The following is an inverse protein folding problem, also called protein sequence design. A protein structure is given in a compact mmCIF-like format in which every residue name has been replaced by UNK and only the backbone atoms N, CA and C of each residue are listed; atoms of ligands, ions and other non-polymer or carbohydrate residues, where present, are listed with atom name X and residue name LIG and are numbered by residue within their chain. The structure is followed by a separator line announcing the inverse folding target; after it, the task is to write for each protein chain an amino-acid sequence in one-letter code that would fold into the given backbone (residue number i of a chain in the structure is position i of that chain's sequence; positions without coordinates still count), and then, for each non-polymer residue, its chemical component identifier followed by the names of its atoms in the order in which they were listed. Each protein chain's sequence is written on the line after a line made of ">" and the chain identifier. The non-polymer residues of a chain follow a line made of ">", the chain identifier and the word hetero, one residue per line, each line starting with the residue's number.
data_IF_746776696558
#
_entry.id   IF_746776696558
#
_cell.length_a   1.000
_cell.length_b   1.000
_cell.length_c   1.000
_cell.angle_alpha   90.00
_cell.angle_beta   90.00
_cell.angle_gamma   90.00
#
_symmetry.space_group_name_H-M   'P 1'
#
loop_
_entity.id
_entity.type
_entity.pdbx_description
1 polymer ?
#
# COMPACT_ATOMS: atom_id res chain seq x y z
N UNK A 1 -12.40 23.28 34.69
CA UNK A 1 -11.06 23.13 35.03
C UNK A 1 -10.86 22.19 34.54
N UNK A 2 -9.21 22.27 33.47
CA UNK A 2 -9.60 21.18 32.86
C UNK A 2 -8.62 19.98 33.04
N UNK A 3 -8.61 18.74 32.55
CA UNK A 3 -7.86 17.43 32.23
C UNK A 3 -6.88 17.76 30.89
N UNK A 4 -5.50 17.95 31.46
CA UNK A 4 -4.87 17.61 30.36
C UNK A 4 -4.19 15.98 30.40
N UNK A 5 -5.16 15.27 29.01
CA UNK A 5 -4.47 14.16 29.21
C UNK A 5 -4.51 13.96 27.52
N UNK A 6 -3.05 14.79 26.78
CA UNK A 6 -2.48 13.93 25.78
C UNK A 6 -2.02 13.01 25.81
N UNK A 7 -2.63 12.14 25.13
CA UNK A 7 -2.36 10.19 24.88
C UNK A 7 -1.20 10.21 24.49
N UNK A 8 -0.65 8.99 23.86
CA UNK A 8 0.95 8.67 23.80
C UNK A 8 0.65 8.55 21.80
N UNK A 9 0.04 8.80 21.50
CA UNK A 9 -0.28 9.32 20.10
C UNK A 9 0.64 10.32 19.65
N UNK A 10 0.33 11.23 19.96
CA UNK A 10 1.17 12.94 19.87
C UNK A 10 2.52 12.98 19.80
N UNK A 11 2.82 11.85 20.62
CA UNK A 11 4.48 11.85 20.88
C UNK A 11 5.01 11.01 19.49
N UNK A 12 4.47 10.03 18.99
CA UNK A 12 4.82 9.68 17.77
C UNK A 12 4.65 10.50 16.42
N UNK A 13 3.83 11.18 16.53
CA UNK A 13 3.94 12.81 14.90
C UNK A 13 5.41 13.07 15.67
N UNK A 14 5.48 13.69 16.28
CA UNK A 14 6.48 14.59 16.64
C UNK A 14 8.32 13.95 16.17
N UNK A 15 8.24 12.58 16.62
CA UNK A 15 9.99 11.78 16.19
C UNK A 15 9.62 11.84 14.78
N UNK A 16 8.96 11.62 13.86
CA UNK A 16 8.58 11.10 12.57
C UNK A 16 9.34 12.17 11.37
N UNK A 17 8.87 13.68 12.19
CA UNK A 17 8.82 14.94 11.59
C UNK A 17 9.90 15.93 12.57
N UNK A 18 11.36 15.13 12.24
CA UNK A 18 12.42 16.00 12.88
C UNK A 18 12.85 16.56 12.05
N UNK A 19 13.41 18.45 12.24
CA UNK A 19 13.62 18.95 11.81
C UNK A 19 14.09 19.36 9.96
N UNK A 20 13.80 20.06 9.31
CA UNK A 20 14.88 20.01 7.90
C UNK A 20 16.05 20.38 8.15
N UNK A 21 16.70 20.18 6.76
CA UNK A 21 17.71 20.29 7.15
C UNK A 21 18.67 18.87 7.57
N UNK A 22 18.42 18.37 6.60
CA UNK A 22 19.59 16.78 7.04
C UNK A 22 20.14 15.98 7.96
N UNK A 23 18.42 15.69 8.24
CA UNK A 23 18.15 14.19 9.31
C UNK A 23 18.51 12.90 8.92
N UNK A 24 19.58 12.26 9.26
CA UNK A 24 19.61 10.82 9.08
C UNK A 24 18.68 10.05 10.23
N UNK A 25 17.73 9.24 9.02
CA UNK A 25 17.07 8.05 9.73
C UNK A 25 17.83 7.57 10.91
N UNK A 26 16.91 8.20 12.01
CA UNK A 26 17.89 7.44 13.59
C UNK A 26 18.58 6.69 13.35
N UNK A 27 19.71 5.88 14.01
CA UNK A 27 19.91 4.85 13.97
C UNK A 27 19.02 3.85 14.47
N UNK A 28 18.14 4.07 16.05
CA UNK A 28 17.17 3.56 16.55
C UNK A 28 16.30 2.98 15.43
N UNK A 29 15.79 4.05 14.28
CA UNK A 29 14.64 3.97 13.37
C UNK A 29 15.15 2.61 12.93
N UNK A 30 16.27 2.77 12.01
CA UNK A 30 16.82 1.45 11.65
C UNK A 30 17.21 0.58 12.47
N UNK A 31 17.01 0.17 13.71
CA UNK A 31 17.28 -1.04 14.26
C UNK A 31 15.82 -1.49 14.39
N UNK A 32 14.63 -0.87 14.54
CA UNK A 32 13.64 -1.15 14.62
C UNK A 32 12.97 -1.77 13.72
N UNK A 33 13.48 -0.94 12.42
CA UNK A 33 12.71 -1.04 10.59
C UNK A 33 13.86 -2.19 10.16
N UNK A 34 14.82 -3.03 10.78
CA UNK A 34 15.68 -3.91 9.95
C UNK A 34 15.00 -4.53 8.80
N UNK A 35 13.85 -5.06 9.26
CA UNK A 35 13.00 -5.62 7.90
C UNK A 35 12.60 -4.74 6.68
N UNK A 36 12.36 -3.72 6.61
CA UNK A 36 12.64 -2.60 5.42
C UNK A 36 13.70 -2.62 4.60
N UNK A 37 14.44 -3.18 5.02
CA UNK A 37 15.78 -3.52 4.39
C UNK A 37 16.76 -1.78 4.14
N UNK A 38 16.91 -1.90 2.52
CA UNK A 38 17.66 -0.20 2.21
C UNK A 38 16.38 0.22 1.62
N UNK A 39 14.80 0.05 1.44
CA UNK A 39 14.51 0.73 1.32
C UNK A 39 13.58 2.27 1.50
N UNK A 40 12.92 3.07 0.69
CA UNK A 40 12.59 4.35 1.14
C UNK A 40 12.52 5.05 2.21
N UNK A 41 12.27 3.70 3.25
CA UNK A 41 11.57 4.52 4.95
C UNK A 41 12.89 4.15 5.74
N UNK A 42 14.16 3.40 4.97
CA UNK A 42 15.07 3.16 5.62
C UNK A 42 16.54 3.68 5.26
N UNK A 43 16.20 4.28 4.12
CA UNK A 43 17.61 5.22 3.53
C UNK A 43 17.85 5.84 3.69
N UNK A 44 18.99 6.81 3.76
CA UNK A 44 19.61 7.77 4.16
C UNK A 44 20.23 8.94 3.42
N UNK A 45 20.00 10.06 3.38
CA UNK A 45 20.88 10.81 2.48
C UNK A 45 20.88 10.95 0.66
N UNK A 46 21.98 10.76 0.34
CA UNK A 46 21.54 10.58 -1.48
C UNK A 46 21.00 9.42 -1.84
N UNK A 47 20.75 8.39 -1.27
CA UNK A 47 20.10 7.17 -1.03
C UNK A 47 18.36 7.10 -1.23
N UNK A 48 17.78 7.91 0.04
CA UNK A 48 16.89 8.28 -0.13
C UNK A 48 16.37 9.54 -0.94
N UNK A 49 17.27 10.14 -1.36
CA UNK A 49 16.86 11.51 -2.23
C UNK A 49 16.81 10.74 -3.66
N UNK A 50 17.90 9.77 -4.07
CA UNK A 50 17.79 9.04 -5.68
C UNK A 50 16.72 8.38 -5.45
N UNK A 51 16.08 7.44 -3.98
CA UNK A 51 14.37 6.76 -4.59
C UNK A 51 13.61 7.49 -4.48
N UNK A 52 13.70 8.34 -3.77
CA UNK A 52 12.50 9.72 -3.48
C UNK A 52 12.07 10.17 -4.89
N UNK A 53 12.94 10.69 -5.71
CA UNK A 53 13.03 11.28 -7.28
C UNK A 53 12.17 10.34 -8.02
N UNK A 54 13.13 9.07 -8.21
CA UNK A 54 12.36 8.01 -8.76
C UNK A 54 10.63 7.74 -8.50
N UNK A 55 10.89 7.13 -7.19
CA UNK A 55 9.21 7.16 -6.87
C UNK A 55 8.15 8.46 -7.36
N UNK A 56 8.72 9.58 -7.23
CA UNK A 56 8.11 10.63 -7.36
C UNK A 56 7.73 10.95 -8.69
N UNK A 57 8.54 10.63 -9.85
CA UNK A 57 8.67 10.96 -11.07
C UNK A 57 7.60 9.56 -11.55
N UNK A 58 7.66 8.61 -11.27
CA UNK A 58 6.53 7.55 -11.16
C UNK A 58 5.15 7.81 -10.90
N UNK A 59 4.92 8.10 -9.40
CA UNK A 59 3.44 8.45 -9.56
C UNK A 59 3.11 9.71 -10.09
N UNK A 60 3.87 10.84 -10.64
CA UNK A 60 3.66 11.76 -11.13
C UNK A 60 3.05 11.56 -12.88
N UNK A 61 3.56 10.13 -13.10
CA UNK A 61 3.71 9.59 -14.74
C UNK A 61 1.91 9.93 -14.99
N UNK A 62 1.81 10.18 -16.23
CA UNK A 62 0.28 9.79 -16.41
C UNK A 62 -0.05 8.24 -16.50
N UNK A 63 0.66 7.35 -17.44
CA UNK A 63 0.43 5.97 -17.25
C UNK A 63 -0.13 5.71 -15.93
N UNK A 64 0.87 5.81 -15.06
CA UNK A 64 0.86 5.19 -13.77
C UNK A 64 -0.80 5.93 -13.16
N UNK A 65 -0.84 6.92 -13.02
CA UNK A 65 -2.23 7.52 -12.52
C UNK A 65 -3.31 7.35 -13.09
N UNK A 66 -3.31 6.35 -14.85
CA UNK A 66 -4.30 5.77 -15.46
C UNK A 66 -4.60 4.73 -14.58
N UNK A 67 -3.36 3.66 -14.59
CA UNK A 67 -3.75 2.29 -13.86
C UNK A 67 -3.85 2.40 -12.56
N UNK A 68 -3.86 3.66 -11.74
CA UNK A 68 -4.26 3.59 -10.59
C UNK A 68 -5.79 4.02 -10.37
N UNK A 69 -6.22 4.84 -11.37
CA UNK A 69 -7.53 5.00 -11.31
C UNK A 69 -8.53 3.66 -11.88
N UNK A 70 -7.81 3.08 -13.37
CA UNK A 70 -8.58 2.07 -13.78
C UNK A 70 -8.76 0.66 -12.30
N UNK A 71 -7.64 0.68 -11.93
CA UNK A 71 -7.41 -0.60 -10.88
C UNK A 71 -8.06 -0.39 -9.89
N UNK A 72 -8.54 1.03 -9.08
CA UNK A 72 -9.00 1.27 -7.98
C UNK A 72 -10.97 1.21 -8.45
N UNK A 73 -11.04 1.23 -9.37
CA UNK A 73 -12.34 1.26 -9.70
C UNK A 73 -12.62 0.13 -10.48
N UNK A 74 -11.77 -0.74 -10.81
CA UNK A 74 -12.34 -2.50 -11.56
C UNK A 74 -12.41 -3.06 -10.31
N UNK A 75 -11.32 -2.74 -8.97
CA UNK A 75 -11.62 -3.67 -7.68
C UNK A 75 -12.56 -3.22 -6.87
N UNK A 76 -13.01 -1.84 -6.70
CA UNK A 76 -14.48 -1.66 -6.42
C UNK A 76 -15.33 -2.46 -7.40
N UNK A 77 -15.54 -2.19 -8.51
CA UNK A 77 -16.88 -2.79 -9.14
C UNK A 77 -16.40 -4.17 -9.35
N UNK A 78 -15.56 -5.38 -9.49
CA UNK A 78 -15.43 -6.30 -9.69
C UNK A 78 -15.67 -7.18 -7.94
N UNK A 79 -14.72 -6.47 -7.01
CA UNK A 79 -14.54 -7.03 -6.01
C UNK A 79 -15.03 -6.85 -4.57
N UNK A 80 -15.31 -5.45 -4.35
CA UNK A 80 -15.61 -4.90 -3.12
C UNK A 80 -17.03 -4.73 -2.81
N UNK A 81 -18.12 -4.69 -3.91
CA UNK A 81 -19.38 -4.31 -4.22
C UNK A 81 -20.19 -6.14 -4.38
N UNK A 82 -19.48 -7.03 -4.99
CA UNK A 82 -20.20 -8.29 -4.91
C UNK A 82 -19.55 -8.69 -3.72
N UNK A 83 -18.92 -8.77 -3.07
CA UNK A 83 -18.57 -9.41 -1.55
C UNK A 83 -19.38 -8.23 -0.73
N UNK A 84 -19.57 -7.05 -1.14
CA UNK A 84 -20.61 -6.94 0.25
C UNK A 84 -21.72 -6.76 -0.20
N UNK A 85 -22.75 -7.26 -1.44
CA UNK A 85 -24.21 -7.96 -2.05
C UNK A 85 -23.92 -9.06 -1.42
N UNK A 86 -23.08 -9.82 -1.29
CA UNK A 86 -23.13 -11.21 -0.92
C UNK A 86 -23.10 -11.19 0.40
N UNK A 87 -22.76 -10.95 1.19
CA UNK A 87 -22.53 -10.42 2.33
C UNK A 87 -23.92 -9.86 3.08
N UNK A 88 -24.38 -8.90 2.26
CA UNK A 88 -25.78 -8.78 2.74
C UNK A 88 -26.80 -9.67 2.23
N UNK A 89 -26.82 -10.44 1.40
CA UNK A 89 -27.64 -11.59 0.87
C UNK A 89 -27.75 -12.70 1.85
N UNK A 90 -26.71 -12.62 2.44
CA UNK A 90 -26.31 -14.07 3.28
C UNK A 90 -26.82 -13.67 5.12
N UNK A 91 -26.99 -12.34 5.26
CA UNK A 91 -27.35 -11.36 6.90
C UNK A 91 -25.85 -11.74 7.46
N UNK A 92 -24.87 -11.78 6.79
CA UNK A 92 -23.59 -12.09 7.26
C UNK A 92 -22.90 -10.66 8.13
N UNK A 93 -22.28 -11.29 9.15
CA UNK A 93 -21.93 -9.60 10.12
C UNK A 93 -19.99 -9.94 9.78
N UNK A 94 -19.66 -8.95 9.11
CA UNK A 94 -18.41 -8.94 8.76
C UNK A 94 -17.24 -7.90 9.17
N UNK A 95 -16.39 -7.52 9.70
CA UNK A 95 -14.99 -6.86 10.05
C UNK A 95 -14.96 -6.04 8.73
N UNK A 96 -15.50 -4.80 9.02
CA UNK A 96 -14.73 -4.02 7.40
C UNK A 96 -13.65 -3.46 7.81
N UNK A 97 -13.00 -3.42 8.82
CA UNK A 97 -11.19 -3.41 8.83
C UNK A 97 -10.50 -4.48 7.98
N UNK A 98 -10.80 -5.17 8.31
CA UNK A 98 -10.28 -6.32 7.58
C UNK A 98 -11.11 -6.68 5.54
N UNK A 99 -11.98 -6.32 5.33
CA UNK A 99 -12.73 -6.21 4.22
C UNK A 99 -11.45 -4.61 3.76
N UNK A 100 -11.29 -3.41 3.91
CA UNK A 100 -10.22 -2.83 3.85
C UNK A 100 -8.97 -3.15 3.34
N UNK A 101 -8.34 -3.69 4.24
CA UNK A 101 -7.28 -4.56 4.25
C UNK A 101 -6.91 -5.39 2.94
N UNK A 102 -8.15 -5.97 2.76
CA UNK A 102 -8.02 -7.03 1.43
C UNK A 102 -8.02 -6.60 0.35
N UNK A 103 -9.12 -5.61 0.47
CA UNK A 103 -9.16 -4.56 -1.07
C UNK A 103 -7.78 -3.75 -1.25
N UNK A 104 -7.24 -3.01 0.09
CA UNK A 104 -5.94 -2.19 -0.42
C UNK A 104 -4.80 -2.86 -0.56
N UNK A 105 -4.68 -3.94 0.03
CA UNK A 105 -3.77 -5.10 -0.18
C UNK A 105 -3.75 -5.59 -2.27
N UNK A 106 -4.83 -5.73 -2.25
CA UNK A 106 -5.15 -6.32 -3.84
C UNK A 106 -4.36 -5.28 -4.82
N UNK A 107 -5.55 -4.06 -4.55
CA UNK A 107 -4.91 -3.18 -5.51
C UNK A 107 -3.14 -2.27 -5.12
N UNK A 108 -2.74 -2.38 -3.95
CA UNK A 108 -0.89 -2.53 -3.96
C UNK A 108 -0.61 -3.26 -4.46
N UNK A 109 -0.98 -4.42 -4.50
CA UNK A 109 -0.42 -5.23 -5.25
C UNK A 109 -0.17 -5.34 -6.60
N UNK A 110 -1.42 -5.00 -7.34
CA UNK A 110 -1.38 -4.78 -8.72
C UNK A 110 -0.58 -2.95 -9.49
N UNK A 111 -0.53 -2.32 -8.33
CA UNK A 111 0.10 -0.98 -8.50
C UNK A 111 1.69 -1.39 -8.66
N UNK A 112 2.02 -2.05 -7.54
CA UNK A 112 3.21 -2.46 -7.36
C UNK A 112 3.89 -3.60 -8.62
N UNK A 113 3.22 -4.45 -8.56
CA UNK A 113 4.22 -5.31 -8.68
C UNK A 113 3.51 -5.78 -10.53
N UNK A 114 1.67 -5.59 -10.54
CA UNK A 114 0.98 -5.83 -11.85
C UNK A 114 0.48 -6.91 -11.72
N UNK A 115 0.45 -7.61 -10.15
CA UNK A 115 -0.53 -9.04 -10.41
C UNK A 115 -1.56 -8.87 -9.00
N UNK A 116 -2.34 -9.40 -9.51
CA UNK A 116 -3.61 -9.87 -8.76
C UNK A 116 -3.82 -10.78 -7.26
N UNK A 117 -3.24 -10.50 -6.33
CA UNK A 117 -3.38 -11.37 -5.68
C UNK A 117 -4.86 -12.26 -5.36
N UNK A 118 -5.94 -11.61 -5.33
CA UNK A 118 -7.32 -12.29 -5.36
C UNK A 118 -7.44 -12.39 -3.80
N UNK A 119 -7.14 -11.17 -2.89
CA UNK A 119 -7.39 -11.59 -1.40
C UNK A 119 -9.24 -11.46 -1.11
N UNK A 120 -9.69 -9.77 -2.35
CA UNK A 120 -11.02 -9.49 -1.89
C UNK A 120 -11.76 -10.36 -2.69
N UNK A 121 -12.65 -11.72 -1.62
CA UNK A 121 -13.22 -12.60 -2.73
C UNK A 121 -14.25 -12.99 -1.77
N UNK A 122 -15.53 -13.43 -2.56
CA UNK A 122 -16.50 -13.90 -1.15
C UNK A 122 -16.11 -15.28 -0.85
N UNK A 123 -15.09 -15.89 -1.07
CA UNK A 123 -14.25 -16.78 0.11
C UNK A 123 -13.56 -16.64 0.85
N UNK A 124 -12.87 -15.19 1.00
CA UNK A 124 -12.23 -14.58 2.20
C UNK A 124 -10.70 -15.90 2.23
N UNK A 125 -10.51 -15.48 1.74
CA UNK A 125 -9.29 -16.66 1.36
C UNK A 125 -7.68 -16.22 2.14
N UNK A 126 -7.19 -17.19 3.03
CA UNK A 126 -6.39 -16.71 3.76
C UNK A 126 -4.66 -16.48 2.90
N UNK A 127 -4.41 -14.84 2.52
CA UNK A 127 -3.43 -15.08 1.93
C UNK A 127 -2.13 -14.91 2.37
N UNK A 128 -0.73 -15.98 2.13
CA UNK A 128 0.60 -15.95 2.84
C UNK A 128 1.26 -14.78 2.88
N UNK A 129 0.93 -13.97 1.86
CA UNK A 129 1.68 -12.71 1.79
C UNK A 129 0.99 -11.45 2.88
N UNK A 130 -0.32 -11.40 2.67
CA UNK A 130 -0.90 -11.00 3.85
C UNK A 130 -0.78 -11.38 5.26
N UNK A 131 -0.99 -12.28 5.42
CA UNK A 131 -0.57 -12.95 6.76
C UNK A 131 1.03 -12.66 7.25
N UNK A 132 1.57 -12.67 6.39
CA UNK A 132 3.54 -12.50 6.61
C UNK A 132 3.09 -10.77 6.74
N UNK A 133 2.77 -10.09 6.19
CA UNK A 133 2.88 -8.54 6.45
C UNK A 133 2.68 -8.38 7.70
N UNK A 134 0.84 -8.81 8.43
CA UNK A 134 0.20 -8.97 9.70
C UNK A 134 1.37 -9.38 10.46
N UNK A 135 2.31 -10.75 10.35
CA UNK A 135 3.26 -10.85 11.77
C UNK A 135 4.23 -10.03 11.73
N UNK A 136 4.37 -9.28 10.64
CA UNK A 136 5.65 -8.84 10.68
C UNK A 136 5.49 -7.32 11.23
N UNK A 137 4.65 -6.84 10.70
CA UNK A 137 3.96 -5.44 11.77
C UNK A 137 3.89 -5.33 13.26
N UNK A 138 3.61 -6.92 13.75
CA UNK A 138 2.81 -7.22 15.19
C UNK A 138 4.53 -7.13 15.69
N UNK A 139 5.67 -7.72 14.79
CA UNK A 139 6.51 -8.19 15.72
C UNK A 139 7.50 -6.57 15.87
N UNK A 140 7.16 -6.07 14.43
CA UNK A 140 8.08 -4.19 14.58
C UNK A 140 6.94 -3.76 15.57
N UNK A 141 5.76 -3.31 16.02
CA UNK A 141 5.10 -3.14 16.86
C UNK A 141 5.84 -3.59 18.47
N UNK A 142 6.12 -4.71 18.27
CA UNK A 142 6.66 -5.24 19.67
C UNK A 142 7.78 -4.82 20.30
N UNK A 143 8.94 -4.86 18.80
CA UNK A 143 9.94 -3.47 19.13
C UNK A 143 9.98 -2.53 19.96
N UNK A 144 9.24 -1.84 19.46
CA UNK A 144 8.98 -0.16 19.96
C UNK A 144 8.00 -0.57 21.56
N UNK A 145 7.42 -1.60 21.91
CA UNK A 145 7.01 -1.46 23.29
C UNK A 145 8.23 -2.40 24.15
N UNK A 146 8.48 -2.70 23.49
CA UNK A 146 9.68 -3.74 24.34
C UNK A 146 11.22 -3.11 24.63
N UNK A 147 11.74 -3.36 25.79
CA UNK A 147 13.28 -2.63 25.88
C UNK A 147 13.99 -3.89 24.55
N UNK A 148 15.28 -2.77 24.12
CA UNK A 148 16.40 -3.30 23.29
C UNK A 148 16.48 -4.91 23.69
N UNK A 149 17.27 -5.11 24.84
CA UNK A 149 17.48 -6.15 25.31
C UNK A 149 16.87 -7.03 25.30
N UNK A 150 15.47 -7.24 25.34
CA UNK A 150 14.59 -8.06 25.30
C UNK A 150 14.11 -8.63 24.19
N UNK A 151 14.00 -7.97 23.17
CA UNK A 151 13.66 -8.55 22.01
C UNK A 151 14.70 -8.61 21.32
N UNK A 152 15.77 -8.49 21.53
CA UNK A 152 17.31 -8.87 21.04
C UNK A 152 17.88 -10.07 21.42
N UNK A 153 17.43 -10.07 22.86
CA UNK A 153 17.51 -11.65 23.47
C UNK A 153 16.47 -12.84 23.18
N UNK A 154 15.19 -12.07 22.34
CA UNK A 154 14.68 -13.16 21.59
C UNK A 154 15.18 -13.39 20.18
N UNK A 155 15.69 -12.75 19.53
CA UNK A 155 16.24 -12.58 18.24
C UNK A 155 16.80 -13.89 18.23
N UNK A 156 17.94 -13.37 19.14
CA UNK A 156 19.01 -14.71 19.61
C UNK A 156 18.73 -15.82 19.49
N UNK A 157 17.48 -15.92 20.68
CA UNK A 157 17.21 -17.23 21.01
C UNK A 157 16.02 -17.92 20.11
N UNK A 158 15.92 -17.32 18.74
CA UNK A 158 14.90 -17.80 17.71
C UNK A 158 13.62 -18.05 18.28
N UNK A 159 12.77 -17.55 19.52
CA UNK A 159 11.69 -17.29 20.50
C UNK A 159 10.74 -16.35 19.95
N UNK A 160 9.49 -16.03 20.11
CA UNK A 160 8.80 -15.13 20.33
C UNK A 160 8.51 -14.29 19.21
N UNK A 161 7.94 -13.04 19.46
CA UNK A 161 7.56 -12.08 18.14
C UNK A 161 8.70 -12.39 16.98
N UNK A 162 10.37 -12.15 17.51
CA UNK A 162 11.07 -12.45 16.75
C UNK A 162 11.42 -13.57 15.72
N UNK A 163 10.97 -14.72 16.07
CA UNK A 163 10.86 -16.20 15.43
C UNK A 163 9.44 -16.01 14.41
N UNK A 164 8.58 -15.18 14.68
CA UNK A 164 7.54 -15.21 13.88
C UNK A 164 7.71 -13.77 12.49
N UNK A 165 8.42 -12.85 13.19
CA UNK A 165 8.79 -12.22 12.12
C UNK A 165 10.18 -12.54 10.86
N UNK A 166 11.14 -14.08 11.73
CA UNK A 166 11.83 -14.46 10.39
C UNK A 166 11.35 -15.39 9.73
N UNK A 167 9.98 -16.22 10.15
CA UNK A 167 9.57 -16.87 9.51
C UNK A 167 8.64 -15.65 8.29
N UNK A 168 7.80 -14.83 8.79
CA UNK A 168 6.81 -13.70 8.15
C UNK A 168 7.71 -13.62 6.71
N UNK A 169 9.16 -12.82 7.26
CA UNK A 169 10.34 -12.23 6.52
C UNK A 169 10.73 -13.44 5.42
N UNK A 170 10.83 -14.99 5.74
CA UNK A 170 11.12 -15.97 4.42
C UNK A 170 9.85 -15.93 3.59
N UNK A 171 8.78 -15.63 3.82
CA UNK A 171 7.22 -16.12 3.11
C UNK A 171 7.35 -14.34 2.06
N UNK A 172 7.46 -13.68 2.88
CA UNK A 172 7.70 -12.26 1.83
C UNK A 172 8.78 -12.24 0.79
N UNK A 173 9.97 -12.22 0.80
CA UNK A 173 11.10 -12.90 0.16
C UNK A 173 10.70 -13.69 -0.87
N UNK A 174 10.19 -15.00 -0.12
CA UNK A 174 10.12 -15.44 -1.37
C UNK A 174 8.79 -15.38 -2.47
N UNK A 175 7.77 -14.48 -2.12
CA UNK A 175 6.67 -14.44 -2.45
C UNK A 175 7.21 -12.93 -3.86
N UNK A 176 7.73 -11.91 -3.17
CA UNK A 176 8.44 -10.94 -4.11
C UNK A 176 9.19 -11.50 -4.81
N UNK A 177 10.26 -12.53 -4.33
CA UNK A 177 11.11 -13.06 -5.78
C UNK A 177 10.48 -13.39 -6.55
N UNK A 178 8.92 -14.13 -6.02
CA UNK A 178 8.07 -14.75 -7.45
C UNK A 178 7.69 -13.73 -8.54
N UNK A 179 7.50 -12.55 -8.00
CA UNK A 179 6.83 -11.62 -8.46
C UNK A 179 7.45 -10.74 -9.61
N UNK A 180 8.96 -10.52 -9.03
CA UNK A 180 9.88 -10.07 -9.93
C UNK A 180 10.42 -11.16 -10.96
N UNK A 181 10.36 -12.70 -10.61
CA UNK A 181 10.79 -13.52 -11.68
C UNK A 181 9.32 -13.46 -12.62
N UNK A 182 8.53 -13.44 -12.36
CA UNK A 182 7.38 -13.81 -13.33
C UNK A 182 6.86 -12.06 -14.09
N UNK A 183 7.32 -10.84 -13.58
CA UNK A 183 7.78 -9.66 -14.06
C UNK A 183 8.95 -9.46 -15.25
N UNK A 184 9.72 -10.24 -15.00
CA UNK A 184 11.63 -10.20 -15.46
C UNK A 184 10.92 -11.61 -16.69
N UNK A 185 10.40 -12.15 -17.04
CA UNK A 185 9.68 -13.11 -17.81
C UNK A 185 8.63 -12.61 -18.87
N UNK A 186 7.31 -11.90 -18.18
CA UNK A 186 7.05 -11.19 -18.44
C UNK A 186 6.76 -9.68 -19.92
N UNK A 187 8.04 -9.32 -19.46
CA UNK A 187 8.85 -8.29 -20.23
C UNK A 187 9.12 -8.96 -21.40
N UNK A 188 9.94 -10.05 -20.93
CA UNK A 188 11.14 -10.73 -22.28
C UNK A 188 10.63 -11.24 -23.22
N UNK A 189 8.79 -11.67 -22.69
CA UNK A 189 7.90 -12.02 -23.86
C UNK A 189 7.28 -11.13 -24.53
N UNK A 190 7.10 -9.77 -23.97
CA UNK A 190 6.66 -8.72 -24.49
C UNK A 190 7.16 -7.73 -25.51
N UNK A 191 8.56 -8.07 -25.45
CA UNK A 191 9.38 -7.28 -26.26
C UNK A 191 9.73 -8.05 -27.57
N UNK A 192 8.94 -8.97 -27.52
CA UNK A 192 9.02 -10.02 -29.29
C UNK A 192 6.97 -9.74 -29.59
N UNK A 193 6.19 -9.08 -29.17
CA UNK A 193 5.36 -8.37 -29.26
C UNK A 193 5.03 -7.14 -29.09
N UNK A 194 4.46 -6.49 -30.81
CA UNK A 194 4.21 -4.92 -30.84
C UNK A 194 3.06 -4.56 -29.58
N UNK A 195 4.08 -3.01 -28.25
CA UNK A 195 3.26 -2.86 -27.56
C UNK A 195 1.99 -2.60 -27.83
N UNK A 196 0.91 -2.53 -26.78
CA UNK A 196 -0.49 -2.34 -26.62
C UNK A 196 -0.28 -0.91 -26.03
N UNK A 197 0.00 0.19 -26.46
CA UNK A 197 0.24 1.47 -25.20
C UNK A 197 -0.20 2.04 -24.21
N UNK A 198 -2.09 1.14 -23.72
CA UNK A 198 -2.97 0.82 -23.01
C UNK A 198 -2.66 -0.01 -21.93
N UNK A 199 -1.36 -0.38 -22.28
CA UNK A 199 -0.84 -1.26 -20.28
C UNK A 199 -1.06 -0.32 -19.54
N UNK A 200 -0.98 -0.55 -18.33
CA UNK A 200 -0.74 0.62 -17.21
C UNK A 200 0.64 -0.25 -16.60
N UNK A 201 1.34 1.11 -16.45
CA UNK A 201 2.08 1.56 -16.08
C UNK A 201 2.69 1.02 -14.44
N UNK A 202 3.24 0.11 -13.82
CA UNK A 202 3.35 -0.66 -12.78
C UNK A 202 4.54 -0.19 -11.86
N UNK A 203 4.82 -0.37 -10.69
CA UNK A 203 6.40 0.11 -10.56
C UNK A 203 7.00 -0.50 -10.62
N UNK A 204 7.16 -1.93 -10.63
CA UNK A 204 8.20 -2.89 -10.68
C UNK A 204 8.50 -2.83 -12.40
N UNK A 205 7.57 -2.77 -13.33
CA UNK A 205 7.95 -2.33 -14.88
C UNK A 205 8.91 -1.03 -14.87
N UNK A 206 8.35 -0.15 -13.83
CA UNK A 206 8.75 1.27 -14.05
C UNK A 206 10.51 0.91 -13.84
N UNK A 207 10.56 0.19 -12.61
CA UNK A 207 12.00 0.12 -11.92
C UNK A 207 12.78 -0.59 -12.62
N UNK A 208 12.45 -2.05 -14.00
CA UNK A 208 12.95 -2.52 -14.34
C UNK A 208 13.65 -1.79 -15.38
N UNK A 209 12.67 -1.28 -16.36
CA UNK A 209 13.05 -0.34 -17.04
C UNK A 209 13.69 1.11 -17.16
N UNK A 210 13.57 1.28 -15.84
CA UNK A 210 14.29 2.44 -15.02
C UNK A 210 16.11 2.76 -15.70
N UNK A 211 16.21 3.68 -15.98
CA UNK A 211 17.56 4.14 -16.48
C UNK A 211 18.31 3.87 -15.70
N UNK A 212 19.74 3.57 -15.95
CA UNK A 212 21.14 3.19 -15.10
C UNK A 212 21.39 4.54 -14.55
N UNK A 213 21.32 6.34 -15.61
CA UNK A 213 21.15 6.94 -15.45
C UNK A 213 20.99 7.69 -13.78
N UNK A 214 20.07 7.27 -12.87
CA UNK A 214 19.73 7.03 -11.84
C UNK A 214 20.84 6.98 -10.67
N UNK A 215 21.89 6.41 -11.03
CA UNK A 215 23.32 5.52 -10.24
C UNK A 215 22.95 4.22 -9.33
N UNK A 216 21.36 4.07 -8.89
CA UNK A 216 20.82 2.97 -8.32
C UNK A 216 21.05 1.58 -8.96
N UNK A 217 21.76 0.97 -8.95
CA UNK A 217 21.93 -0.79 -8.82
C UNK A 217 20.55 -0.96 -8.74
N UNK A 218 19.40 -1.38 -10.09
CA UNK A 218 18.84 -2.44 -9.59
C UNK A 218 18.31 -3.78 -9.58
N UNK A 219 19.45 -3.96 -8.50
CA UNK A 219 19.33 -5.41 -8.22
C UNK A 219 18.45 -6.03 -7.42
N UNK A 220 18.26 -7.50 -6.86
CA UNK A 220 17.28 -7.88 -6.63
C UNK A 220 16.63 -7.55 -5.32
N UNK A 221 18.03 -7.31 -4.56
CA UNK A 221 17.01 -6.44 -3.20
C UNK A 221 16.89 -5.29 -2.85
N UNK A 222 17.33 -4.41 -4.05
CA UNK A 222 16.79 -2.88 -4.18
C UNK A 222 15.23 -3.38 -4.40
N UNK A 223 14.69 -4.38 -5.39
CA UNK A 223 13.38 -4.22 -6.13
C UNK A 223 12.95 -4.74 -4.99
N UNK A 224 13.58 -5.66 -3.98
CA UNK A 224 12.79 -6.30 -3.33
C UNK A 224 12.61 -5.64 -1.86
N UNK A 225 13.30 -4.31 -1.46
CA UNK A 225 13.22 -3.40 -0.36
C UNK A 225 12.07 -3.03 -0.61
N UNK A 226 12.04 -2.37 -1.73
CA UNK A 226 11.27 -1.38 -2.92
C UNK A 226 9.55 -1.46 -2.57
N UNK A 227 9.43 -2.97 -3.23
CA UNK A 227 8.42 -3.47 -3.12
C UNK A 227 7.78 -4.04 -1.73
N UNK A 228 8.00 -4.04 -0.59
CA UNK A 228 8.07 -4.43 0.11
C UNK A 228 7.60 -3.09 1.14
N UNK A 229 8.26 -1.98 0.60
CA UNK A 229 8.33 -0.09 1.08
C UNK A 229 7.23 0.20 0.86
N UNK A 230 6.96 0.23 -0.79
CA UNK A 230 5.57 0.12 -1.17
C UNK A 230 4.21 -0.73 -0.34
N UNK A 231 3.96 -1.59 -0.03
CA UNK A 231 3.10 -2.74 -0.04
C UNK A 231 2.87 -1.70 1.09
N UNK A 232 3.45 -2.08 2.11
CA UNK A 232 3.11 -1.49 3.69
C UNK A 232 2.50 0.05 3.46
N UNK A 233 3.04 1.36 3.00
CA UNK A 233 3.11 2.22 2.50
C UNK A 233 0.90 2.29 2.22
N UNK A 234 0.92 1.35 0.98
CA UNK A 234 -0.24 1.57 0.50
C UNK A 234 -1.36 0.77 1.37
N UNK A 235 -1.05 -0.34 1.75
CA UNK A 235 -2.08 -1.04 2.52
C UNK A 235 -2.50 -0.54 3.60
N UNK A 236 -2.16 -0.74 4.55
CA UNK A 236 -2.40 -0.87 5.80
C UNK A 236 -2.66 1.22 6.13
N UNK A 237 -2.20 1.94 5.74
CA UNK A 237 -2.99 3.31 5.68
C UNK A 237 -4.05 3.52 4.97
N UNK A 238 -4.01 3.32 3.97
CA UNK A 238 -5.77 3.57 3.37
C UNK A 238 -6.47 2.88 3.72
N UNK A 239 -6.38 1.34 4.17
CA UNK A 239 -7.28 0.65 4.87
C UNK A 239 -7.85 1.30 5.89
N UNK A 240 -7.35 2.05 6.95
CA UNK A 240 -7.41 2.49 8.13
C UNK A 240 -8.12 3.46 8.02
N UNK A 241 -7.74 4.06 6.50
CA UNK A 241 -8.42 5.54 6.44
C UNK A 241 -10.21 5.16 6.20
N UNK A 242 -10.22 4.23 5.32
CA UNK A 242 -11.12 3.79 5.03
C UNK A 242 -12.21 3.04 6.06
N UNK A 243 -11.85 2.24 7.30
CA UNK A 243 -12.52 2.05 8.08
C UNK A 243 -12.60 3.02 8.95
N UNK A 244 -11.70 4.11 9.40
CA UNK A 244 -12.45 5.13 10.02
C UNK A 244 -13.39 6.49 9.56
N UNK A 245 -13.12 6.23 8.17
CA UNK A 245 -14.71 6.83 7.10
C UNK A 245 -15.78 6.21 7.28
N UNK A 246 -15.84 5.11 6.96
CA UNK A 246 -17.08 4.53 7.68
C UNK A 246 -17.38 4.35 8.64
N UNK A 247 -17.10 4.07 9.66
CA UNK A 247 -16.90 4.28 11.19
C UNK A 247 -18.03 5.78 11.20
N UNK A 248 -16.93 7.00 10.77
CA UNK A 248 -17.80 8.27 10.99
C UNK A 248 -19.08 8.80 10.12
N UNK A 249 -19.00 7.78 8.84
CA UNK A 249 -20.50 7.93 7.78
C UNK A 249 -21.41 7.62 8.97
N UNK A 250 -21.21 6.58 9.25
CA UNK A 250 -22.27 5.70 9.68
C UNK A 250 -22.62 5.72 11.51
N UNK A 251 -22.25 6.73 11.97
CA UNK A 251 -22.49 7.62 13.27
C UNK A 251 -22.53 8.83 13.04
N UNK A 252 -22.97 9.15 11.52
CA UNK A 252 -23.33 10.90 11.83
C UNK A 252 -24.15 10.47 9.97
N UNK A 253 -25.37 10.51 10.73
CA UNK A 253 -26.68 10.29 9.47
C UNK A 253 -26.47 11.81 8.52
N UNK A 254 -25.96 12.73 9.34
CA UNK A 254 -26.23 14.11 8.43
C UNK A 254 -25.10 14.06 7.48
N UNK A 255 -24.03 13.81 7.49
CA UNK A 255 -23.24 13.20 7.00
C UNK A 255 -23.30 12.44 5.74
N UNK A 256 -23.55 11.39 6.32
CA UNK A 256 -24.16 10.09 4.99
C UNK A 256 -25.27 10.84 4.47
N UNK A 257 -26.62 11.73 4.64
CA UNK A 257 -27.36 12.07 3.48
C UNK A 257 -26.46 13.70 2.68
N UNK A 258 -25.91 14.22 3.19
CA UNK A 258 -24.91 15.19 2.45
C UNK A 258 -24.13 14.40 1.37
N UNK A 259 -23.16 13.23 1.62
CA UNK A 259 -22.62 12.25 0.96
C UNK A 259 -23.77 11.99 -0.36
N UNK A 260 -24.66 11.34 -0.16
CA UNK A 260 -25.65 10.89 -0.63
C UNK A 260 -26.37 11.82 -1.93
N UNK A 261 -26.74 12.97 -1.31
CA UNK A 261 -27.09 14.13 -2.02
C UNK A 261 -26.44 14.39 -3.25
N UNK A 262 -25.24 14.72 -2.95
CA UNK A 262 -24.12 14.92 -4.00
C UNK A 262 -23.66 13.85 -5.64
N UNK A 263 -23.76 12.22 -4.39
CA UNK A 263 -23.71 11.03 -5.41
C UNK A 263 -24.99 11.57 -6.36
N UNK A 264 -26.09 11.53 -5.45
CA UNK A 264 -27.26 12.04 -6.44
C UNK A 264 -26.89 12.70 -7.70
N UNK A 265 -26.53 13.94 -7.65
CA UNK A 265 -26.42 15.02 -8.00
C UNK A 265 -25.43 14.53 -9.40
N UNK A 266 -24.17 13.49 -9.17
CA UNK A 266 -23.63 13.29 -10.26
C UNK A 266 -23.69 12.26 -11.21
N UNK A 267 -24.34 11.23 -10.61
CA UNK A 267 -25.72 10.25 -11.05
C UNK A 267 -26.13 10.75 -11.96
N UNK A 268 -26.84 12.31 -11.85
CA UNK A 268 -28.00 12.27 -12.80
C UNK A 268 -27.22 12.61 -14.54
N UNK A 269 -27.64 12.21 -15.55
CA UNK A 269 -27.18 12.62 -16.77
C UNK A 269 -27.13 14.56 -16.91
N UNK A 270 -26.11 15.10 -17.09
CA UNK A 270 -26.08 16.55 -17.08
C UNK A 270 -26.55 17.03 -18.85
N UNK A 271 -28.06 16.68 -18.54
CA UNK A 271 -28.15 18.02 -19.91
C UNK A 271 -27.45 19.15 -19.82
N UNK A 272 -26.43 19.10 -20.92
CA UNK A 272 -25.27 20.22 -20.73
C UNK A 272 -25.61 21.48 -21.63
N UNK A 273 -26.21 21.88 -21.85
CA UNK A 273 -26.39 23.16 -22.51
C UNK A 273 -25.10 23.99 -21.54
N UNK A 274 -24.10 25.08 -22.39
CA UNK A 274 -22.96 25.90 -21.71
C UNK A 274 -21.69 25.26 -20.58
N UNK A 275 -20.75 24.95 -21.52
CA UNK A 275 -19.54 25.25 -21.34
C UNK A 275 -18.82 25.73 -20.06
N UNK A 276 -18.17 24.77 -19.50
CA UNK A 276 -17.23 25.13 -18.60
C UNK A 276 -16.87 23.61 -18.20
N UNK A 277 -15.46 23.15 -17.64
CA UNK A 277 -15.21 21.96 -17.73
C UNK A 277 -15.48 20.39 -17.83
N UNK A 278 -15.10 20.21 -18.97
CA UNK A 278 -15.01 18.88 -19.72
C UNK A 278 -13.64 18.30 -19.54
N UNK A 279 -13.46 17.53 -17.92
CA UNK A 279 -12.27 17.01 -17.68
C UNK A 279 -12.21 15.82 -16.72
N UNK A 280 -13.04 15.14 -16.28
CA UNK A 280 -13.85 14.24 -15.86
C UNK A 280 -14.36 13.27 -16.21
N UNK A 281 -15.05 12.96 -17.59
CA UNK A 281 -15.39 12.65 -18.30
C UNK A 281 -14.94 11.49 -19.52
N UNK A 282 -13.95 11.96 -19.81
CA UNK A 282 -12.89 11.16 -20.44
C UNK A 282 -11.99 10.17 -20.02
N UNK A 283 -12.73 9.82 -18.54
CA UNK A 283 -12.41 8.05 -18.01
C UNK A 283 -13.60 7.46 -17.77
N UNK A 284 -15.11 7.52 -18.58
CA UNK A 284 -15.66 6.41 -18.03
C UNK A 284 -16.36 6.47 -19.38
N UNK A 285 -15.97 5.88 -20.48
CA UNK A 285 -16.17 4.86 -21.28
C UNK A 285 -15.13 3.81 -21.81
#
# INVERSE_FOLDING_TARGET
>A
MGCHGTGPWLGCSQACFGTLTGSTTGVEFKKIFDVLGDGIFNSDADLWRSQRKQARALITHERFRKFLIKTSWEKVEKGLIPVLEHVSEQGMVIDLQDLFQRLTFDTTCILVTGFDPGCLSTEFPDVPFSKAMDEAEEAILMRHCLPESLWKLGKLLGIGPEKKLSRAWAVLDDVIAKYVSMKREEMSKSNRCNEDDNEGLDLLTSYINGDESTGLECDDKFLRDTILNFMIAGRDTTSSALTWFMWLVSTHPEVERKIRDELNLLSQPRNLTNGGCSKWTSYVT
#
